data_IF_397537625076
#
_entry.id   IF_397537625076
#
_cell.length_a   1.000
_cell.length_b   1.000
_cell.length_c   1.000
_cell.angle_alpha   90.00
_cell.angle_beta   90.00
_cell.angle_gamma   90.00
#
_symmetry.space_group_name_H-M   'P 1'
#
loop_
_entity.id
_entity.type
_entity.pdbx_description
1 polymer ?
#
# COMPACT_ATOMS: atom_id res chain seq x y z
N UNK A 1 17.47 -27.96 3.97
CA UNK A 1 16.88 -26.97 4.32
C UNK A 1 17.50 -25.71 4.88
N UNK A 2 17.91 -24.81 3.88
CA UNK A 2 18.57 -23.70 3.44
C UNK A 2 18.05 -22.61 2.86
N UNK A 3 16.97 -22.03 2.86
CA UNK A 3 16.32 -20.70 2.44
C UNK A 3 15.49 -20.70 3.27
N UNK A 4 15.85 -19.45 4.26
CA UNK A 4 15.02 -18.56 4.85
C UNK A 4 15.89 -17.58 5.59
N UNK A 5 16.89 -17.09 4.75
CA UNK A 5 18.16 -15.69 5.10
C UNK A 5 17.60 -14.49 4.15
N UNK A 6 16.68 -14.22 3.58
CA UNK A 6 16.69 -13.16 2.54
C UNK A 6 15.03 -12.61 2.94
N UNK A 7 15.08 -12.21 4.30
CA UNK A 7 13.67 -10.92 4.81
C UNK A 7 14.26 -10.00 5.62
N UNK A 8 15.75 -9.82 5.75
CA UNK A 8 16.40 -8.95 6.83
C UNK A 8 16.97 -7.30 6.55
N UNK A 9 16.64 -7.11 5.26
CA UNK A 9 16.84 -5.89 4.94
C UNK A 9 15.78 -4.96 4.64
N UNK A 10 14.74 -4.23 5.56
CA UNK A 10 13.72 -3.55 5.61
C UNK A 10 13.46 -3.39 6.95
N UNK A 11 13.38 -3.63 8.11
CA UNK A 11 13.10 -3.49 9.01
C UNK A 11 13.21 -2.55 9.58
N UNK A 12 14.23 -1.36 9.90
CA UNK A 12 14.13 -0.11 10.46
C UNK A 12 14.00 1.01 9.47
N UNK A 13 13.59 1.08 7.88
CA UNK A 13 12.58 2.01 7.17
C UNK A 13 10.81 1.50 7.56
N UNK A 14 10.99 0.45 7.93
CA UNK A 14 9.54 0.45 8.57
C UNK A 14 8.84 0.96 9.31
N UNK A 15 9.77 0.55 10.50
CA UNK A 15 9.61 1.28 12.15
C UNK A 15 9.76 2.47 11.84
N UNK A 16 10.60 3.32 10.96
CA UNK A 16 10.32 4.70 11.66
C UNK A 16 9.23 5.65 10.62
N UNK A 17 9.16 4.54 9.57
CA UNK A 17 7.52 5.24 9.17
C UNK A 17 6.12 5.14 10.12
N UNK A 18 6.60 3.64 10.81
CA UNK A 18 4.76 2.75 11.33
C UNK A 18 5.32 4.49 12.63
N UNK A 19 6.45 4.71 13.26
CA UNK A 19 6.27 5.82 14.39
C UNK A 19 5.89 7.03 13.92
N UNK A 20 6.80 7.18 12.66
CA UNK A 20 6.71 8.07 12.59
C UNK A 20 4.36 9.09 11.74
N UNK A 21 4.24 7.60 11.41
CA UNK A 21 2.53 7.59 11.14
C UNK A 21 2.11 7.74 11.97
N UNK A 22 2.36 7.26 13.61
CA UNK A 22 1.88 7.46 14.35
C UNK A 22 1.48 8.37 15.66
N UNK A 23 2.92 9.03 15.37
CA UNK A 23 3.04 10.40 16.10
C UNK A 23 1.97 11.73 15.52
N UNK A 24 1.79 11.50 14.36
CA UNK A 24 1.30 12.55 13.35
C UNK A 24 -0.12 12.32 13.54
N UNK A 25 -0.44 11.31 13.51
CA UNK A 25 -1.81 10.78 14.44
C UNK A 25 -2.09 11.40 15.84
N UNK A 26 -1.10 11.45 16.61
CA UNK A 26 -1.61 11.83 18.13
C UNK A 26 -1.55 13.24 18.07
N UNK A 27 -0.83 14.27 17.07
CA UNK A 27 -0.76 15.48 16.74
C UNK A 27 -2.15 15.89 16.26
N UNK A 28 -2.62 15.16 15.73
CA UNK A 28 -4.12 15.85 15.16
C UNK A 28 -5.08 15.42 15.91
N UNK A 29 -5.08 15.02 17.54
CA UNK A 29 -5.72 14.30 18.10
C UNK A 29 -6.90 15.39 18.94
N UNK A 30 -5.67 16.91 18.92
CA UNK A 30 -6.40 18.09 19.53
C UNK A 30 -7.72 18.51 18.69
N UNK A 31 -8.79 18.15 18.81
CA UNK A 31 -9.98 18.84 18.52
C UNK A 31 -10.64 18.06 17.43
N UNK A 32 -10.24 16.95 16.70
CA UNK A 32 -10.96 16.68 15.51
C UNK A 32 -11.63 15.33 16.02
N UNK A 33 -13.12 15.04 16.27
CA UNK A 33 -13.56 13.40 15.87
C UNK A 33 -14.23 13.16 14.87
N UNK A 34 -12.98 13.03 14.15
CA UNK A 34 -12.93 12.17 12.89
C UNK A 34 -12.08 10.95 13.42
N UNK A 35 -12.47 9.71 12.72
CA UNK A 35 -11.83 8.38 12.79
C UNK A 35 -10.57 8.76 12.16
N UNK A 36 -9.10 8.88 12.99
CA UNK A 36 -8.44 9.04 11.78
C UNK A 36 -7.39 8.35 10.70
N UNK A 37 -8.02 7.13 11.13
CA UNK A 37 -7.92 6.11 10.12
C UNK A 37 -8.17 6.62 8.88
N UNK A 38 -8.52 8.03 8.35
CA UNK A 38 -8.64 8.50 6.78
C UNK A 38 -8.50 9.71 6.57
N UNK A 39 -7.27 10.01 7.21
CA UNK A 39 -6.87 11.30 7.03
C UNK A 39 -5.82 11.10 5.91
N UNK A 40 -5.62 11.44 4.80
CA UNK A 40 -4.53 11.61 3.79
C UNK A 40 -3.52 12.36 4.45
N UNK A 41 -2.07 11.51 4.61
CA UNK A 41 -1.13 12.40 5.13
C UNK A 41 -0.53 13.34 4.48
N UNK A 42 -0.36 13.33 3.11
CA UNK A 42 0.16 14.25 2.12
C UNK A 42 -1.43 14.84 1.16
N UNK A 43 -1.07 15.92 0.71
CA UNK A 43 -1.94 16.61 -0.14
C UNK A 43 -1.32 16.34 -1.53
N UNK A 44 -2.57 15.29 -2.27
CA UNK A 44 -2.26 14.65 -3.21
C UNK A 44 -2.39 14.96 -4.81
N UNK A 45 -2.36 16.47 -4.62
CA UNK A 45 -2.26 17.14 -6.00
C UNK A 45 -0.89 17.15 -6.76
N UNK A 46 0.14 16.90 -6.09
CA UNK A 46 1.33 16.48 -7.15
C UNK A 46 1.54 15.16 -7.48
N UNK A 47 0.98 13.80 -6.92
CA UNK A 47 1.23 12.66 -7.49
C UNK A 47 1.12 12.50 -9.12
N UNK A 48 2.14 12.03 -9.66
CA UNK A 48 2.09 11.09 -11.30
C UNK A 48 0.41 10.18 -10.90
N UNK A 49 0.35 9.47 -9.94
CA UNK A 49 -0.75 8.88 -10.02
C UNK A 49 -1.71 9.36 -9.07
N UNK A 50 -3.26 8.82 -9.36
CA UNK A 50 -4.28 8.82 -8.42
C UNK A 50 -5.32 7.52 -8.43
N UNK A 51 -4.77 7.22 -6.98
CA UNK A 51 -5.88 5.79 -6.46
C UNK A 51 -7.44 5.57 -6.29
N UNK A 52 -8.30 5.86 -7.56
CA UNK A 52 -9.77 5.84 -6.66
C UNK A 52 -10.13 4.68 -5.74
N UNK A 53 -11.02 5.24 -4.71
CA UNK A 53 -11.63 4.74 -3.67
C UNK A 53 -12.95 3.55 -4.52
N UNK A 54 -13.74 2.47 -3.24
CA UNK A 54 -14.59 1.91 -3.27
C UNK A 54 -15.95 2.84 -3.68
N UNK A 55 -16.84 2.46 -4.57
CA UNK A 55 -18.52 3.46 -3.70
C UNK A 55 -18.49 3.17 -2.35
N UNK A 56 -17.85 2.69 -1.28
CA UNK A 56 -18.49 2.45 0.16
C UNK A 56 -17.17 2.89 0.52
N UNK A 57 -15.67 3.91 0.13
CA UNK A 57 -15.10 4.47 0.71
C UNK A 57 -13.66 3.35 1.04
N UNK A 58 -13.64 2.20 0.63
CA UNK A 58 -12.38 1.46 0.88
C UNK A 58 -11.41 1.66 -0.42
N UNK A 59 -10.18 1.65 0.65
CA UNK A 59 -8.84 1.29 -0.83
C UNK A 59 -8.73 0.06 -1.71
N UNK A 60 -8.88 0.39 -3.13
CA UNK A 60 -8.73 -0.90 -3.85
C UNK A 60 -7.61 -1.86 -4.25
N UNK A 61 -7.27 -2.97 -2.60
CA UNK A 61 -6.58 -3.44 -2.14
C UNK A 61 -6.87 -4.82 -1.92
N UNK A 62 -6.74 -5.57 -2.96
CA UNK A 62 -7.89 -6.59 -2.66
C UNK A 62 -6.69 -7.87 -2.24
N UNK A 63 -6.46 -9.29 -1.54
CA UNK A 63 -6.13 -10.60 -2.05
C UNK A 63 -6.84 -11.30 -2.65
N UNK A 64 -5.92 -12.11 -3.89
CA UNK A 64 -6.57 -12.97 -4.40
C UNK A 64 -5.80 -15.01 -4.06
N UNK A 65 -6.79 -15.52 -3.86
CA UNK A 65 -6.08 -17.02 -3.46
C UNK A 65 -6.46 -18.39 -4.89
N UNK A 66 -5.26 -17.99 -5.47
CA UNK A 66 -5.10 -18.94 -6.36
C UNK A 66 -4.69 -20.71 -5.77
N UNK A 67 -5.29 -21.53 -7.05
CA UNK A 67 -4.35 -23.19 -6.66
C UNK A 67 -4.56 -23.23 -5.10
N UNK A 68 -6.18 -23.06 -4.78
CA UNK A 68 -6.42 -23.82 -3.77
C UNK A 68 -5.73 -23.50 -2.34
N UNK A 69 -5.34 -22.02 -2.72
CA UNK A 69 -4.79 -20.93 -1.50
C UNK A 69 -3.03 -21.23 -1.33
N UNK A 70 -2.64 -22.18 -2.22
CA UNK A 70 -1.16 -22.28 -2.09
C UNK A 70 -0.50 -21.00 -2.62
N UNK A 71 -1.36 -20.01 -3.55
CA UNK A 71 -0.53 -18.73 -4.29
C UNK A 71 -1.60 -17.90 -3.91
N UNK A 72 -0.52 -16.71 -2.59
CA UNK A 72 -1.56 -15.90 -2.54
C UNK A 72 -1.07 -14.13 -3.24
N UNK A 73 -2.01 -14.00 -4.05
CA UNK A 73 -1.63 -12.54 -4.96
C UNK A 73 -2.10 -10.87 -4.33
N UNK A 74 -1.51 -10.16 -3.83
CA UNK A 74 -1.87 -9.02 -3.46
C UNK A 74 -2.42 -7.98 -4.63
N UNK A 75 -3.67 -7.96 -4.87
CA UNK A 75 -4.28 -6.73 -6.38
C UNK A 75 -4.14 -5.19 -5.78
N UNK A 76 -3.39 -4.07 -6.37
CA UNK A 76 -4.16 -3.25 -6.47
C UNK A 76 -4.97 -2.54 -7.97
N UNK A 77 -6.03 -1.78 -7.65
CA UNK A 77 -6.47 -1.48 -9.14
C UNK A 77 -7.01 0.02 -9.14
N UNK A 78 -7.45 0.40 -9.98
CA UNK A 78 -8.36 2.22 -9.97
C UNK A 78 -7.26 3.00 -10.05
N UNK A 79 -6.14 2.80 -10.78
CA UNK A 79 -5.20 3.60 -10.81
C UNK A 79 -5.28 4.29 -12.03
N UNK A 80 -4.93 5.07 -12.09
CA UNK A 80 -4.75 6.77 -13.41
C UNK A 80 -3.64 7.32 -13.36
N UNK A 81 -2.59 6.99 -14.69
CA UNK A 81 -1.64 8.48 -14.30
C UNK A 81 -0.41 7.47 -14.59
N UNK A 82 0.57 7.87 -13.38
CA UNK A 82 1.72 6.87 -14.15
C UNK A 82 1.42 5.59 -12.93
N UNK A 83 1.28 4.31 -13.63
CA UNK A 83 1.33 3.27 -13.31
C UNK A 83 2.09 2.49 -12.78
N UNK A 84 3.56 3.14 -13.44
CA UNK A 84 5.20 2.51 -13.78
C UNK A 84 5.61 3.11 -12.18
N UNK A 85 5.33 4.81 -11.35
CA UNK A 85 5.90 4.99 -10.51
C UNK A 85 4.98 4.47 -9.21
N UNK A 86 3.84 4.01 -9.33
CA UNK A 86 3.06 2.92 -8.02
C UNK A 86 3.28 2.11 -8.32
N UNK A 87 4.07 0.63 -9.56
CA UNK A 87 4.73 -0.44 -9.43
C UNK A 87 6.25 0.08 -9.20
N UNK A 88 6.73 0.69 -8.94
CA UNK A 88 7.84 0.57 -8.59
C UNK A 88 7.78 1.04 -6.90
N UNK A 89 6.96 2.26 -6.59
CA UNK A 89 7.11 1.99 -5.17
C UNK A 89 6.54 0.68 -4.05
N UNK A 90 5.32 0.64 -5.31
CA UNK A 90 5.45 -1.26 -4.40
C UNK A 90 5.97 -2.19 -4.35
N UNK A 91 6.81 -2.27 -5.55
CA UNK A 91 8.32 -3.41 -5.52
C UNK A 91 9.29 -2.88 -4.81
N UNK A 92 9.38 -1.35 -4.27
CA UNK A 92 10.46 -1.32 -3.12
C UNK A 92 9.47 -1.72 -1.80
N UNK A 93 8.27 -1.32 -1.47
CA UNK A 93 7.67 -1.73 -0.27
C UNK A 93 7.99 -3.02 0.38
N UNK A 94 7.63 -3.59 -1.05
CA UNK A 94 7.35 -5.36 -0.85
C UNK A 94 8.28 -6.39 -0.91
N UNK A 95 9.75 -5.67 -1.52
CA UNK A 95 10.87 -6.62 -2.19
C UNK A 95 10.74 -7.15 -3.27
N UNK A 96 9.22 -7.27 -4.12
CA UNK A 96 8.60 -8.51 -4.54
C UNK A 96 8.75 -7.42 -6.50
N UNK A 97 8.77 -8.16 -7.08
CA UNK A 97 8.45 -8.10 -8.63
C UNK A 97 6.81 -8.00 -8.96
N UNK A 98 6.53 -6.54 -9.27
CA UNK A 98 5.45 -6.20 -9.47
C UNK A 98 4.79 -6.43 -11.24
N UNK A 99 3.67 -6.86 -11.25
CA UNK A 99 3.10 -7.12 -12.48
C UNK A 99 1.92 -6.59 -12.88
N UNK A 100 1.76 -5.11 -14.09
CA UNK A 100 1.05 -4.61 -14.55
C UNK A 100 0.25 -5.30 -15.51
N UNK A 101 -1.03 -5.92 -15.34
CA UNK A 101 -2.13 -6.29 -15.48
C UNK A 101 -3.07 -5.31 -16.95
N UNK A 102 -4.11 -6.19 -18.00
CA UNK A 102 -4.75 -4.82 -18.16
C UNK A 102 -5.87 -4.46 -17.24
N UNK A 103 -6.14 -3.23 -17.49
CA UNK A 103 -7.27 -2.60 -16.97
C UNK A 103 -6.60 -1.88 -15.80
N UNK A 104 -5.52 -1.37 -15.37
CA UNK A 104 -5.00 -0.40 -14.47
C UNK A 104 -5.10 -1.00 -13.13
N UNK A 105 -4.03 -2.77 -13.41
CA UNK A 105 -4.09 -3.53 -12.31
C UNK A 105 -2.40 -3.97 -11.70
N UNK A 106 -2.54 -3.53 -10.77
CA UNK A 106 -1.17 -4.19 -10.44
C UNK A 106 -1.09 -5.40 -9.55
N UNK A 107 -0.10 -6.45 -9.30
CA UNK A 107 -0.28 -7.37 -9.03
C UNK A 107 1.19 -8.00 -8.34
N UNK A 108 0.54 -8.19 -6.89
CA UNK A 108 2.33 -8.51 -6.50
C UNK A 108 2.16 -9.75 -5.57
N UNK A 109 3.09 -10.61 -5.99
CA UNK A 109 2.96 -12.07 -5.30
C UNK A 109 3.07 -11.17 -3.74
N UNK A 110 2.58 -12.91 -2.79
CA UNK A 110 2.25 -12.52 -1.53
C UNK A 110 0.85 -11.99 -0.55
N UNK A 111 0.99 -12.15 0.46
CA UNK A 111 0.05 -10.91 1.14
C UNK A 111 0.54 -9.95 1.84
N UNK A 112 0.45 -8.50 1.04
CA UNK A 112 0.98 -7.26 1.14
C UNK A 112 0.07 -6.10 1.65
N UNK A 113 -1.34 -6.78 1.53
CA UNK A 113 -2.41 -5.89 1.57
C UNK A 113 -2.66 -4.70 2.68
N UNK A 114 -2.05 -5.50 3.78
CA UNK A 114 -1.66 -4.69 5.20
C UNK A 114 -0.69 -3.07 4.90
N UNK A 115 0.37 -3.35 4.44
CA UNK A 115 0.80 -3.04 4.23
C UNK A 115 0.82 -1.18 2.60
N UNK A 116 0.28 -2.26 2.07
CA UNK A 116 -0.25 -1.10 0.83
C UNK A 116 -1.36 -0.65 1.30
N UNK A 117 -2.37 -0.41 1.79
CA UNK A 117 -3.28 0.11 2.14
C UNK A 117 -2.68 1.39 3.03
N UNK A 118 -1.85 1.03 4.28
CA UNK A 118 -1.53 1.61 5.03
C UNK A 118 -0.34 2.83 3.76
N UNK A 119 0.41 2.59 2.86
CA UNK A 119 0.93 3.41 2.15
C UNK A 119 0.10 4.46 1.09
N UNK A 120 -1.05 3.99 0.93
CA UNK A 120 -1.81 4.52 -0.23
C UNK A 120 -2.63 5.59 0.81
N UNK A 121 -3.38 5.30 2.09
CA UNK A 121 -3.50 6.27 3.20
C UNK A 121 -2.71 7.20 3.63
N UNK A 122 -1.37 7.19 3.22
CA UNK A 122 -0.26 7.92 4.00
C UNK A 122 0.26 8.56 2.91
N UNK A 123 0.54 8.56 1.37
CA UNK A 123 0.53 9.27 0.36
C UNK A 123 -0.98 9.99 0.38
N UNK A 124 -1.97 9.50 0.66
CA UNK A 124 -3.19 10.26 0.45
C UNK A 124 -4.86 9.56 -0.57
N UNK A 125 -4.39 8.44 -0.15
CA UNK A 125 -5.76 8.00 -1.06
C UNK A 125 -6.66 7.11 -0.05
#
# INVERSE_FOLDING_TARGET
MKHLVQQALNVPLQKDFVSKVLQEQLDAKEGVKIPVFHFPLKETQDLPFHVSRSAYGSLPVYLDYKNGRTKTITIVRKIKGDLNKLKDDISKITGEEVTLRAGDQLEVKGNHARILRLYLRAVGF
#
